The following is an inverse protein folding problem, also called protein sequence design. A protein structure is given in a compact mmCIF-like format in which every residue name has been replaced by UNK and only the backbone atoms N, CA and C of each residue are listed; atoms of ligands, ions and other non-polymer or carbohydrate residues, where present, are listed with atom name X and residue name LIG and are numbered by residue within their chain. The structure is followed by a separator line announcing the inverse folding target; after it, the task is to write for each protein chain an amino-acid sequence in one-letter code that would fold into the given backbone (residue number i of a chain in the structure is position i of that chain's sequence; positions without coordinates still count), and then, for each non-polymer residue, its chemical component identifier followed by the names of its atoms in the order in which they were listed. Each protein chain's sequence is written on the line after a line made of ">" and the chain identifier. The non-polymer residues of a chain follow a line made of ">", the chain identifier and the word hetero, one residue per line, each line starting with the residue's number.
data_IF_619096785407
#
_entry.id   IF_619096785407
#
_cell.length_a   1.000
_cell.length_b   1.000
_cell.length_c   1.000
_cell.angle_alpha   90.00
_cell.angle_beta   90.00
_cell.angle_gamma   90.00
#
_symmetry.space_group_name_H-M   'P 1'
#
loop_
_entity.id
_entity.type
_entity.pdbx_description
1 polymer ?
#
# COMPACT_ATOMS: atom_id res chain seq x y z
N UNK A 1 20.59 -6.52 -13.39
CA UNK A 1 21.14 -5.80 -12.63
C UNK A 1 21.02 -4.53 -11.96
N UNK A 2 20.66 -3.43 -12.46
CA UNK A 2 20.31 -2.35 -11.80
C UNK A 2 19.04 -2.37 -11.18
N UNK A 3 18.09 -3.13 -11.84
CA UNK A 3 16.87 -3.46 -10.79
C UNK A 3 17.00 -3.93 -9.76
N UNK A 4 17.81 -4.85 -9.28
CA UNK A 4 18.35 -5.87 -8.41
C UNK A 4 18.76 -4.51 -7.30
N UNK A 5 19.60 -3.21 -7.72
CA UNK A 5 20.07 -2.74 -6.56
C UNK A 5 18.93 -1.52 -6.33
N UNK A 6 18.28 -1.39 -7.03
CA UNK A 6 16.91 -0.45 -6.31
C UNK A 6 16.23 -1.19 -5.86
N UNK A 7 15.99 -2.24 -5.92
CA UNK A 7 15.00 -3.28 -4.56
C UNK A 7 15.67 -3.14 -3.48
N UNK A 8 16.68 -2.84 -3.45
CA UNK A 8 18.27 -2.83 -2.14
C UNK A 8 17.88 -1.48 -1.63
N UNK A 9 17.78 -0.20 -2.21
CA UNK A 9 17.88 0.88 -2.46
C UNK A 9 16.33 1.46 -1.29
N UNK A 10 15.68 0.84 -1.19
CA UNK A 10 14.30 1.04 -0.37
C UNK A 10 13.70 -0.41 0.79
N UNK A 11 13.47 0.60 1.82
CA UNK A 11 13.05 -0.46 3.00
C UNK A 11 11.52 -0.54 2.66
N UNK A 12 11.10 0.15 2.23
CA UNK A 12 9.26 0.35 2.07
C UNK A 12 9.21 0.52 0.53
N UNK A 13 8.38 0.04 0.26
CA UNK A 13 7.93 0.25 -1.39
C UNK A 13 6.03 -0.35 -1.57
N UNK A 14 5.32 0.88 -1.68
CA UNK A 14 3.95 0.49 -1.67
C UNK A 14 3.41 1.47 -3.24
N UNK A 15 2.68 0.33 -3.93
CA UNK A 15 2.69 0.81 -5.24
C UNK A 15 0.76 0.55 -5.37
N UNK A 16 0.36 1.58 -5.93
CA UNK A 16 -1.19 1.41 -6.08
C UNK A 16 -1.83 1.36 -4.95
N UNK A 17 -1.63 1.77 -3.67
CA UNK A 17 -2.70 1.03 -2.29
C UNK A 17 -4.08 2.04 -2.40
N UNK A 18 -5.06 1.13 -2.43
CA UNK A 18 -6.05 1.56 -1.97
C UNK A 18 -6.44 1.03 -0.49
N UNK A 19 -7.34 2.53 -0.18
CA UNK A 19 -8.28 1.82 1.34
C UNK A 19 -9.49 1.93 0.87
N UNK A 20 -10.60 1.77 0.97
CA UNK A 20 -12.00 2.11 0.57
C UNK A 20 -12.69 1.14 1.89
N UNK A 21 -13.39 2.07 2.28
CA UNK A 21 -14.04 1.57 3.49
C UNK A 21 -15.83 2.19 3.01
N UNK A 22 -16.63 0.64 3.31
CA UNK A 22 -18.12 0.73 3.02
C UNK A 22 -18.67 2.21 3.80
N UNK A 23 -19.53 2.75 3.37
CA UNK A 23 -20.24 4.11 3.85
C UNK A 23 -21.93 3.30 3.67
N UNK A 24 -22.53 3.53 4.52
CA UNK A 24 -24.10 2.77 4.29
C UNK A 24 -24.73 4.53 4.35
N UNK A 25 -25.58 4.26 3.37
CA UNK A 25 -27.02 5.44 3.08
C UNK A 25 -28.05 5.15 2.72
N UNK A 26 -28.89 4.99 3.75
CA UNK A 26 -30.02 4.51 3.55
C UNK A 26 -30.31 3.01 2.89
N UNK A 27 -30.09 2.24 1.73
CA UNK A 27 -30.12 1.08 1.43
C UNK A 27 -29.31 1.07 0.29
N UNK A 28 -28.28 2.11 0.33
CA UNK A 28 -27.34 1.91 -0.42
C UNK A 28 -25.92 1.78 0.26
N UNK A 29 -24.50 1.14 -0.14
CA UNK A 29 -23.17 0.92 0.33
C UNK A 29 -22.77 1.69 -0.56
N UNK A 30 -21.85 2.68 0.27
CA UNK A 30 -21.26 3.07 -0.93
C UNK A 30 -19.67 3.20 -0.62
N UNK A 31 -18.82 2.86 -1.39
CA UNK A 31 -17.16 3.10 -0.62
C UNK A 31 -16.77 4.62 -0.71
N UNK A 32 -15.66 4.85 0.47
CA UNK A 32 -15.55 5.63 1.11
C UNK A 32 -13.73 5.82 0.67
N UNK A 33 -13.52 6.09 -0.55
CA UNK A 33 -11.72 6.18 -0.97
C UNK A 33 -10.93 6.85 0.08
N UNK A 34 -11.00 6.24 1.26
CA UNK A 34 -9.67 7.16 2.08
C UNK A 34 -8.15 7.16 1.62
N UNK A 35 -7.93 6.09 0.86
CA UNK A 35 -6.57 5.96 0.28
C UNK A 35 -6.88 5.70 -1.51
N UNK A 36 -6.67 6.86 -1.95
CA UNK A 36 -7.06 6.19 -3.48
C UNK A 36 -5.55 6.17 -4.34
N UNK A 37 -5.51 5.17 -4.59
CA UNK A 37 -4.38 4.93 -5.61
C UNK A 37 -2.70 6.14 -5.22
N UNK A 38 -2.26 5.47 -4.21
CA UNK A 38 -1.05 6.07 -3.91
C UNK A 38 0.31 5.44 -3.95
N UNK A 39 0.98 5.68 -4.31
CA UNK A 39 2.68 5.04 -4.33
C UNK A 39 3.37 5.73 -4.06
N UNK A 40 4.14 5.00 -3.46
CA UNK A 40 5.73 5.95 -2.40
C UNK A 40 6.24 4.97 -2.32
N UNK A 41 8.02 5.38 -2.11
CA UNK A 41 8.74 4.50 -1.56
C UNK A 41 9.77 5.34 -0.50
N UNK A 42 10.03 4.66 0.82
CA UNK A 42 10.98 5.04 2.11
C UNK A 42 11.99 4.30 1.74
N UNK A 43 13.03 5.19 1.95
CA UNK A 43 14.33 4.59 2.19
C UNK A 43 14.78 4.38 3.54
N UNK A 44 15.90 2.96 4.20
CA UNK A 44 16.37 3.08 4.73
C UNK A 44 16.85 4.45 5.88
N UNK A 45 16.24 4.44 6.97
CA UNK A 45 16.49 6.01 7.69
C UNK A 45 15.51 7.22 7.38
N UNK A 46 14.95 6.75 6.40
CA UNK A 46 13.67 7.92 6.29
C UNK A 46 12.45 7.65 7.46
N UNK A 47 11.68 8.39 6.92
CA UNK A 47 10.37 8.08 8.07
C UNK A 47 9.36 8.66 7.22
N UNK A 48 8.18 8.00 7.43
CA UNK A 48 6.88 7.85 6.50
C UNK A 48 6.36 9.66 6.97
N UNK A 49 7.15 10.49 5.95
CA UNK A 49 6.39 12.01 6.41
C UNK A 49 5.91 12.66 5.15
N UNK A 50 5.36 11.75 4.25
CA UNK A 50 4.97 12.32 2.62
C UNK A 50 3.48 12.52 2.88
N UNK A 51 2.98 12.26 3.71
CA UNK A 51 1.38 12.73 3.75
C UNK A 51 0.99 13.86 5.21
N UNK A 52 2.04 14.05 5.74
CA UNK A 52 2.01 15.09 6.75
C UNK A 52 1.17 15.95 6.78
N UNK A 53 0.66 16.82 5.56
CA UNK A 53 -0.33 17.69 5.55
C UNK A 53 -1.85 17.79 5.69
N UNK A 54 -1.98 16.12 5.88
CA UNK A 54 -3.39 15.36 6.33
C UNK A 54 -3.23 14.41 6.87
N UNK A 55 -3.57 15.29 8.43
CA UNK A 55 -3.49 13.70 9.59
C UNK A 55 -3.96 12.70 9.00
N UNK A 56 -5.62 12.90 8.54
CA UNK A 56 -6.16 11.82 8.28
C UNK A 56 -5.88 10.71 7.47
N UNK A 57 -5.55 11.37 5.95
CA UNK A 57 -4.68 10.30 5.27
C UNK A 57 -3.25 9.72 5.52
N UNK A 58 -2.78 10.47 6.22
CA UNK A 58 -1.27 9.41 6.62
C UNK A 58 -1.84 8.29 7.94
N UNK A 59 -2.93 8.73 8.67
CA UNK A 59 -3.31 7.57 10.05
C UNK A 59 -3.68 6.37 9.14
N UNK A 60 -4.57 6.69 8.25
CA UNK A 60 -5.09 5.58 7.39
C UNK A 60 -3.78 4.80 6.78
N UNK A 61 -2.99 5.82 5.96
CA UNK A 61 -2.13 4.65 5.49
C UNK A 61 -1.22 3.59 6.01
N UNK A 62 -0.97 4.65 6.96
CA UNK A 62 -0.12 3.83 8.40
C UNK A 62 -1.16 2.49 8.71
N UNK A 63 -1.97 2.95 9.11
CA UNK A 63 -2.81 1.57 9.80
C UNK A 63 -3.30 0.38 8.85
N UNK A 64 -3.10 1.17 7.38
CA UNK A 64 -3.32 -0.34 6.26
C UNK A 64 -1.89 -0.56 5.95
N UNK A 65 -1.41 -0.10 5.93
CA UNK A 65 0.19 -0.79 6.31
C UNK A 65 0.56 -1.71 7.19
N UNK A 66 0.09 -1.56 8.30
CA UNK A 66 0.70 -2.43 9.40
C UNK A 66 -0.67 -3.54 9.05
N UNK A 67 -1.49 -3.43 8.54
CA UNK A 67 -2.62 -4.50 8.71
C UNK A 67 -3.29 -4.22 9.71
N UNK A 68 -3.89 -3.02 10.40
CA UNK A 68 -4.47 -2.67 11.13
C UNK A 68 -6.63 -2.96 10.10
N UNK A 69 -6.21 -2.39 9.02
CA UNK A 69 -7.19 -2.55 8.00
C UNK A 69 -6.84 -3.30 6.72
N UNK A 70 -8.11 -4.39 6.28
CA UNK A 70 -7.34 -5.25 5.23
C UNK A 70 -7.19 -3.83 4.05
N UNK A 71 -5.98 -4.24 3.09
CA UNK A 71 -6.33 -3.04 2.06
C UNK A 71 -7.32 -3.68 1.11
N UNK A 72 -7.82 -2.87 0.33
CA UNK A 72 -8.71 -2.97 -1.08
C UNK A 72 -7.94 -3.59 -1.95
N UNK A 73 -6.68 -3.06 -2.60
CA UNK A 73 -6.09 -3.35 -3.45
C UNK A 73 -4.37 -2.82 -3.30
N UNK A 74 -3.78 -2.97 -4.13
CA UNK A 74 -1.88 -2.37 -4.14
C UNK A 74 -0.89 -3.67 -3.83
N UNK A 75 0.35 -3.20 -3.73
CA UNK A 75 1.37 -4.26 -3.27
C UNK A 75 2.09 -3.41 -2.75
N UNK A 76 2.77 -3.92 -1.63
CA UNK A 76 3.47 -3.20 -0.57
C UNK A 76 4.92 -4.40 0.04
N UNK A 77 5.88 -3.68 -0.75
CA UNK A 77 7.11 -4.68 -0.69
C UNK A 77 7.86 -3.98 1.05
N UNK A 78 8.53 -5.14 2.40
CA UNK A 78 9.02 -4.42 2.76
C UNK A 78 10.30 -5.18 2.90
N UNK A 79 11.55 -4.34 3.31
CA UNK A 79 12.67 -4.74 2.62
C UNK A 79 12.94 -6.34 1.72
N UNK A 80 12.42 -6.09 0.43
CA UNK A 80 12.31 -6.71 -0.44
C UNK A 80 11.86 -8.14 -0.39
N UNK A 81 10.66 -7.70 0.19
CA UNK A 81 9.55 -9.26 0.74
C UNK A 81 8.44 -8.53 0.53
N UNK A 82 7.92 -9.04 -0.20
CA UNK A 82 6.25 -8.75 -0.47
C UNK A 82 5.20 -8.99 0.24
N UNK A 83 4.68 -8.19 1.64
CA UNK A 83 4.09 -8.60 2.27
C UNK A 83 2.50 -8.04 1.49
N UNK A 84 1.90 -8.08 0.79
CA UNK A 84 0.50 -7.91 0.21
C UNK A 84 1.15 -7.55 -0.85
N UNK A 85 0.09 -8.12 -2.21
CA UNK A 85 -0.28 -8.23 -3.48
C UNK A 85 -1.05 -8.60 -3.46
N UNK A 86 -2.36 -7.32 -3.98
CA UNK A 86 -3.37 -7.46 -4.58
C UNK A 86 -4.18 -8.35 -5.67
N UNK A 87 -2.67 -8.71 -7.05
CA UNK A 87 -2.97 -9.53 -7.97
C UNK A 87 -2.87 -8.33 -9.46
N UNK A 88 -3.58 -7.26 -9.01
CA UNK A 88 -3.82 -6.14 -10.37
C UNK A 88 -2.60 -6.03 -10.95
N UNK A 89 -2.50 -6.17 -12.03
CA UNK A 89 -1.43 -5.93 -13.09
C UNK A 89 -1.78 -4.43 -13.26
N UNK A 90 -0.27 -3.96 -13.50
CA UNK A 90 -0.61 -2.39 -14.03
C UNK A 90 0.46 -2.15 -15.27
N UNK A 91 0.02 -1.18 -16.66
CA UNK A 91 1.15 -0.78 -17.68
C UNK A 91 1.74 0.51 -17.15
N UNK A 92 2.64 0.34 -18.48
CA UNK A 92 3.59 1.33 -18.28
C UNK A 92 2.78 2.93 -17.26
N UNK A 93 1.79 3.33 -18.26
CA UNK A 93 0.89 4.61 -17.89
C UNK A 93 0.14 4.62 -16.28
N UNK A 94 0.59 3.31 -15.99
CA UNK A 94 -0.31 3.20 -14.46
C UNK A 94 -1.52 2.75 -14.42
N UNK A 95 -2.18 2.13 -14.92
CA UNK A 95 -3.58 1.56 -15.07
C UNK A 95 -3.75 0.43 -15.46
N UNK A 96 -4.50 0.05 -14.81
CA UNK A 96 -4.80 -1.55 -15.04
C UNK A 96 -5.31 -2.21 -15.93
N UNK A 97 -4.32 -3.37 -15.95
CA UNK A 97 -4.39 -4.24 -17.31
C UNK A 97 -5.70 -5.49 -17.17
N UNK A 98 -6.40 -4.52 -18.51
CA UNK A 98 -7.84 -5.73 -18.58
C UNK A 98 -7.59 -6.43 -19.27
N UNK A 99 -8.68 -7.19 -19.64
CA UNK A 99 -8.53 -8.39 -20.78
C UNK A 99 -9.60 -8.13 -21.66
N UNK A 100 -9.93 -8.62 -22.77
CA UNK A 100 -11.17 -8.42 -24.04
C UNK A 100 -12.40 -8.40 -23.27
N UNK A 101 -12.52 -9.03 -22.04
CA UNK A 101 -14.02 -8.53 -21.13
C UNK A 101 -14.39 -7.22 -20.80
N UNK A 102 -12.90 -6.79 -20.69
CA UNK A 102 -12.91 -5.54 -19.59
C UNK A 102 -12.54 -5.52 -18.19
N UNK A 103 -11.85 -7.00 -18.08
CA UNK A 103 -12.04 -7.79 -16.44
C UNK A 103 -10.36 -7.49 -16.15
N UNK A 104 -10.12 -7.32 -15.43
CA UNK A 104 -8.76 -6.69 -14.56
C UNK A 104 -7.70 -8.33 -15.02
N UNK A 105 -6.86 -7.94 -15.23
CA UNK A 105 -5.53 -9.41 -15.37
C UNK A 105 -5.04 -9.70 -13.66
N UNK A 106 -5.17 -10.41 -13.50
CA UNK A 106 -4.46 -10.92 -12.19
C UNK A 106 -3.73 -11.61 -11.99
N UNK A 107 -2.82 -11.10 -11.26
CA UNK A 107 -1.82 -12.61 -11.11
C UNK A 107 -1.69 -12.60 -9.75
N UNK A 108 -0.74 -12.84 -9.04
CA UNK A 108 -0.81 -13.92 -8.05
C UNK A 108 -0.83 -12.83 -7.38
N UNK A 109 -1.60 -13.28 -6.23
CA UNK A 109 -1.93 -12.97 -4.49
C UNK A 109 -1.23 -13.48 -3.41
N UNK A 110 -0.44 -12.02 -2.56
CA UNK A 110 0.06 -12.20 -1.67
C UNK A 110 -0.58 -11.72 -0.26
N UNK A 111 -0.54 -12.28 0.86
CA UNK A 111 -0.83 -11.46 1.93
C UNK A 111 -0.76 -12.26 3.51
N UNK A 112 0.70 -12.06 3.67
CA UNK A 112 1.24 -12.75 4.59
C UNK A 112 0.60 -12.45 5.86
N UNK A 113 1.14 -12.46 6.84
CA UNK A 113 1.05 -12.19 8.66
C UNK A 113 1.30 -11.93 9.01
N UNK A 114 1.30 -10.48 9.04
CA UNK A 114 2.05 -9.30 9.43
C UNK A 114 2.57 -9.22 11.05
N UNK A 115 2.02 -10.62 11.92
CA UNK A 115 2.79 -10.28 13.07
C UNK A 115 4.43 -9.70 13.25
N UNK A 116 5.31 -10.63 12.61
CA UNK A 116 6.84 -10.79 12.70
C UNK A 116 6.86 -8.92 11.98
N UNK A 117 6.71 -8.51 11.54
CA UNK A 117 6.71 -7.12 10.55
C UNK A 117 6.23 -5.73 11.16
N UNK A 118 5.16 -6.05 12.35
CA UNK A 118 4.41 -4.65 12.85
C UNK A 118 5.52 -4.27 13.67
N UNK A 119 6.28 -4.53 14.51
CA UNK A 119 7.10 -4.26 15.42
C UNK A 119 7.80 -3.31 14.33
N UNK A 120 8.99 -3.35 13.56
CA UNK A 120 9.91 -3.15 12.85
C UNK A 120 8.86 -1.87 11.51
N UNK A 121 7.77 -1.99 11.25
CA UNK A 121 7.36 -1.34 10.79
C UNK A 121 7.01 -0.08 11.14
N UNK A 122 6.39 -0.19 12.34
CA UNK A 122 6.10 0.76 13.75
C UNK A 122 6.96 2.07 13.85
N UNK A 123 8.19 1.27 14.06
CA UNK A 123 9.38 1.94 13.90
C UNK A 123 9.61 3.06 13.06
N UNK A 124 9.03 2.37 11.65
CA UNK A 124 9.83 3.71 10.80
C UNK A 124 8.63 4.60 10.62
N UNK A 125 6.88 4.12 11.20
CA UNK A 125 6.44 5.59 11.22
C UNK A 125 6.43 6.10 12.10
N UNK A 126 7.24 5.78 13.36
CA UNK A 126 7.30 6.65 13.97
C UNK A 126 8.01 8.15 13.47
N UNK A 127 7.63 9.31 14.58
CA UNK A 127 8.57 10.28 13.84
C UNK A 127 9.48 10.22 15.18
N UNK A 128 10.86 10.50 14.79
CA UNK A 128 12.01 10.19 15.64
C UNK A 128 11.94 11.08 16.80
N UNK A 129 11.43 12.34 16.53
CA UNK A 129 11.23 13.13 17.46
C UNK A 129 10.14 13.37 18.54
N UNK A 130 9.28 12.31 18.47
CA UNK A 130 8.23 12.40 19.30
C UNK A 130 8.55 11.49 20.82
#
# INVERSE_FOLDING_TARGET
>A
MSSEKKNNDYLLEVEHLKQYFPVHQGFSTIPLKAVDDISFAIRPGETLGLVGESGCGKTTVGRTLLRLYQPTAGKITFDGKVLFDSGEQYDENGKVIVDTNGKPVMGKKVDVNMMPYRKEMQMVFQDPRS
#
